data_IF_731399927430
#
_entry.id   IF_731399927430
#
_cell.length_a   1.000
_cell.length_b   1.000
_cell.length_c   1.000
_cell.angle_alpha   90.00
_cell.angle_beta   90.00
_cell.angle_gamma   90.00
#
_symmetry.space_group_name_H-M   'P 1'
#
loop_
_entity.id
_entity.type
_entity.pdbx_description
1 polymer ?
#
# COMPACT_ATOMS: atom_id res chain seq x y z
N UNK A 1 -7.80 6.85 16.40
CA UNK A 1 -6.55 7.01 16.10
C UNK A 1 -6.02 8.90 16.29
N UNK A 2 -5.38 9.25 16.90
CA UNK A 2 -4.65 10.75 17.18
C UNK A 2 -3.21 10.49 15.90
N UNK A 3 -3.62 12.67 16.24
CA UNK A 3 -2.18 12.78 14.70
C UNK A 3 -1.45 11.82 14.84
N UNK A 4 -0.70 12.02 16.05
CA UNK A 4 0.15 11.38 16.72
C UNK A 4 0.81 10.21 16.32
N UNK A 5 -0.71 9.18 16.72
CA UNK A 5 -0.60 8.04 16.12
C UNK A 5 -0.48 7.97 14.71
N UNK A 6 -1.00 8.92 13.86
CA UNK A 6 -0.84 8.71 12.53
C UNK A 6 0.55 9.12 12.29
N UNK A 7 1.40 9.97 12.18
CA UNK A 7 2.24 10.23 11.84
C UNK A 7 3.86 8.72 12.57
N UNK A 8 3.11 8.70 13.22
CA UNK A 8 3.91 7.19 13.63
C UNK A 8 3.65 6.07 12.71
N UNK A 9 2.31 5.95 12.33
CA UNK A 9 2.16 5.06 11.06
C UNK A 9 2.41 5.28 9.68
N UNK A 10 2.99 6.81 9.64
CA UNK A 10 3.13 6.75 8.00
C UNK A 10 4.73 7.10 8.54
N UNK A 11 5.39 6.97 9.24
CA UNK A 11 7.15 7.17 9.43
C UNK A 11 7.48 5.54 9.35
N UNK A 12 6.54 4.91 9.49
CA UNK A 12 6.75 3.52 9.56
C UNK A 12 7.05 3.28 8.16
N UNK A 13 5.81 3.64 7.48
CA UNK A 13 5.43 3.41 6.50
C UNK A 13 6.53 4.16 5.74
N UNK A 14 7.17 4.93 5.78
CA UNK A 14 8.17 5.82 5.19
C UNK A 14 9.62 5.07 5.14
N UNK A 15 10.07 4.58 6.34
CA UNK A 15 11.48 4.13 6.84
C UNK A 15 11.15 2.79 5.87
N UNK A 16 9.52 2.06 6.18
CA UNK A 16 9.90 0.59 5.29
C UNK A 16 10.24 0.30 3.91
N UNK A 17 9.43 1.50 2.56
CA UNK A 17 9.46 1.72 1.71
C UNK A 17 10.63 2.60 1.02
N UNK A 18 11.75 2.97 1.81
CA UNK A 18 13.07 3.75 1.57
C UNK A 18 13.70 3.07 0.40
N UNK A 19 13.62 2.05 0.26
CA UNK A 19 14.15 1.09 -0.84
C UNK A 19 13.60 1.05 -1.74
N UNK A 20 11.94 1.07 -1.94
CA UNK A 20 11.36 0.15 -2.75
C UNK A 20 11.63 0.86 -4.19
N UNK A 21 11.06 0.11 -5.63
CA UNK A 21 12.06 0.39 -6.71
C UNK A 21 10.78 1.53 -7.18
N UNK A 22 9.19 1.38 -7.09
CA UNK A 22 8.36 2.17 -7.28
C UNK A 22 8.83 3.64 -6.69
N UNK A 23 8.80 3.52 -5.44
CA UNK A 23 8.63 4.73 -4.94
C UNK A 23 9.88 5.61 -5.11
N UNK A 24 11.03 4.74 -5.32
CA UNK A 24 12.37 5.51 -5.79
C UNK A 24 12.55 5.86 -7.41
N UNK A 25 12.37 5.41 -7.72
CA UNK A 25 11.41 5.46 -9.60
C UNK A 25 10.52 6.94 -9.40
N UNK A 26 9.48 7.20 -8.86
CA UNK A 26 8.53 8.24 -8.24
C UNK A 26 9.35 9.37 -7.70
N UNK A 27 10.30 9.03 -7.35
CA UNK A 27 11.19 10.21 -6.16
C UNK A 27 12.92 10.01 -5.98
N UNK A 28 13.74 10.02 -7.14
CA UNK A 28 14.49 9.83 -6.99
C UNK A 28 15.51 10.20 -6.36
N UNK A 29 15.61 11.31 -5.95
CA UNK A 29 16.35 12.01 -4.81
C UNK A 29 15.11 11.81 -3.37
N UNK A 30 16.78 11.41 -2.25
CA UNK A 30 16.16 11.12 -1.12
C UNK A 30 15.14 11.92 -0.39
N UNK A 31 15.87 13.81 -0.92
CA UNK A 31 14.59 14.76 -0.35
C UNK A 31 13.11 14.80 -0.51
N UNK A 32 13.40 14.56 -2.38
CA UNK A 32 12.20 14.30 -2.76
C UNK A 32 10.68 13.21 -1.99
N UNK A 33 11.98 11.90 -2.03
CA UNK A 33 10.98 11.01 -1.54
C UNK A 33 10.84 11.13 0.10
N UNK A 34 11.45 11.76 0.82
CA UNK A 34 11.04 12.34 2.48
C UNK A 34 10.18 13.39 2.52
N UNK A 35 10.28 14.39 1.59
CA UNK A 35 9.10 15.15 1.50
C UNK A 35 7.74 14.84 0.99
N UNK A 36 7.55 14.09 -0.32
CA UNK A 36 6.15 13.87 -1.34
C UNK A 36 5.50 12.48 -0.30
N UNK A 37 6.69 11.59 0.00
CA UNK A 37 6.18 9.86 0.00
C UNK A 37 5.00 9.90 0.96
N UNK A 38 5.43 10.95 2.32
CA UNK A 38 4.29 11.05 3.54
C UNK A 38 3.04 11.52 3.09
N UNK A 39 2.97 12.72 2.32
CA UNK A 39 1.45 12.61 1.93
C UNK A 39 0.91 11.77 0.80
N UNK A 40 1.68 11.30 0.35
CA UNK A 40 1.07 10.35 -1.02
C UNK A 40 0.60 8.78 0.19
N UNK A 41 1.21 8.67 1.23
CA UNK A 41 0.69 7.34 2.23
C UNK A 41 -0.44 7.74 2.80
N UNK A 42 -0.53 9.37 3.19
CA UNK A 42 -1.36 9.79 3.57
C UNK A 42 -2.78 9.76 3.02
N UNK A 43 -2.82 9.65 1.76
CA UNK A 43 -3.78 10.26 0.81
C UNK A 43 -4.19 8.51 0.04
N UNK A 44 -3.74 7.84 -0.03
CA UNK A 44 -3.77 6.07 -0.11
C UNK A 44 -4.54 5.44 1.35
N UNK A 45 -4.39 5.75 2.65
CA UNK A 45 -4.47 5.07 3.90
C UNK A 45 -5.58 6.52 4.56
N UNK A 46 -6.28 7.11 3.85
CA UNK A 46 -6.85 8.37 4.47
C UNK A 46 -8.91 7.46 5.00
N UNK A 47 -9.27 6.65 3.86
CA UNK A 47 -10.06 5.67 4.46
C UNK A 47 -9.92 4.76 5.51
N UNK A 48 -8.32 4.31 5.65
CA UNK A 48 -8.10 3.87 6.90
C UNK A 48 -8.00 3.82 8.13
N UNK A 49 -7.02 5.38 7.84
CA UNK A 49 -7.60 5.98 9.42
C UNK A 49 -8.90 6.39 9.72
N UNK A 50 -9.56 6.82 8.82
CA UNK A 50 -11.45 7.22 9.16
C UNK A 50 -11.99 6.05 9.66
N UNK A 51 -11.57 4.70 9.10
CA UNK A 51 -12.29 3.81 9.69
C UNK A 51 -11.93 3.03 10.86
N UNK A 52 -10.85 3.65 11.90
CA UNK A 52 -10.00 3.38 12.58
C UNK A 52 -9.37 1.69 11.91
N UNK A 53 -9.43 1.38 10.80
CA UNK A 53 -8.82 -0.17 10.25
C UNK A 53 -7.32 -0.11 9.99
N UNK A 54 -6.33 0.75 11.17
CA UNK A 54 -5.01 0.38 11.04
C UNK A 54 -4.90 -0.46 11.98
N UNK A 55 -4.10 -1.51 11.68
CA UNK A 55 -3.56 -2.59 13.09
C UNK A 55 -1.45 -2.25 12.86
N UNK A 56 -1.09 -2.06 14.39
CA UNK A 56 -0.24 -1.84 14.83
C UNK A 56 0.37 -3.18 15.64
N UNK A 57 1.59 -3.41 15.01
CA UNK A 57 2.68 -4.79 16.06
C UNK A 57 3.57 -3.90 16.75
N UNK A 58 4.39 -4.19 18.12
CA UNK A 58 5.40 -4.03 18.38
C UNK A 58 5.65 -2.62 18.25
N UNK A 59 4.55 -1.30 19.29
CA UNK A 59 4.70 -0.03 19.27
C UNK A 59 5.15 0.81 17.49
N UNK A 60 4.32 0.44 17.04
CA UNK A 60 4.48 0.74 15.61
C UNK A 60 6.03 0.57 14.55
N UNK A 61 6.51 -0.96 14.96
CA UNK A 61 6.99 -1.26 14.29
C UNK A 61 6.73 -1.84 13.19
N UNK A 62 5.66 -2.27 12.75
CA UNK A 62 4.95 -3.21 11.85
C UNK A 62 3.20 -2.07 12.31
N UNK A 63 2.95 -2.15 10.67
CA UNK A 63 1.53 -1.48 10.44
C UNK A 63 1.15 -1.77 9.60
N UNK A 64 -0.15 -2.04 9.10
CA UNK A 64 -1.32 -2.45 8.06
C UNK A 64 -2.57 -1.18 8.05
N UNK A 65 -2.81 -0.88 7.17
CA UNK A 65 -3.78 0.23 6.59
C UNK A 65 -4.89 -0.59 5.87
N UNK A 66 -5.81 -0.78 6.32
CA UNK A 66 -6.70 -1.42 5.58
C UNK A 66 -8.25 -0.82 5.39
N UNK A 67 -8.29 -0.44 3.92
CA UNK A 67 -10.02 -0.03 3.66
C UNK A 67 -10.71 -0.80 3.86
N UNK A 68 -11.66 -0.83 4.07
CA UNK A 68 -12.79 -1.70 4.69
C UNK A 68 -13.95 -1.34 3.01
N UNK A 69 -14.69 -2.73 3.08
CA UNK A 69 -15.47 -2.18 1.86
C UNK A 69 -16.46 -1.32 1.58
N UNK A 70 -16.70 -0.87 0.58
CA UNK A 70 -17.30 0.61 0.15
C UNK A 70 -16.77 1.93 0.44
N UNK A 71 -15.31 1.73 0.77
CA UNK A 71 -14.59 3.38 0.53
C UNK A 71 -13.54 2.77 0.02
N UNK A 72 -13.23 3.97 -0.38
CA UNK A 72 -12.20 4.02 -1.00
C UNK A 72 -11.07 5.37 -0.67
N UNK A 73 -9.45 4.96 -1.14
CA UNK A 73 -8.42 5.89 -0.85
C UNK A 73 -8.97 7.45 -1.38
N UNK A 74 -8.02 8.57 -1.02
CA UNK A 74 -8.14 9.67 -1.48
C UNK A 74 -8.07 9.73 -2.80
N UNK A 75 -8.21 9.39 -3.89
CA UNK A 75 -8.22 9.81 -5.25
C UNK A 75 -7.31 10.74 -6.11
N UNK A 76 -8.24 12.33 -5.32
CA UNK A 76 -8.18 13.22 -5.64
C UNK A 76 -6.85 14.04 -4.90
N UNK A 77 -6.50 13.69 -4.08
CA UNK A 77 -5.43 13.74 -3.09
C UNK A 77 -3.99 13.19 -3.57
N UNK A 78 -4.47 12.04 -4.21
CA UNK A 78 -3.51 10.98 -4.81
C UNK A 78 -2.71 11.27 -6.08
N UNK A 79 -3.99 11.85 -6.98
CA UNK A 79 -3.60 12.54 -8.25
C UNK A 79 -2.86 13.97 -8.08
N UNK A 80 -3.22 14.65 -7.19
CA UNK A 80 -2.73 15.96 -6.48
C UNK A 80 -1.05 15.30 -6.43
N UNK A 81 -0.63 14.81 -5.81
CA UNK A 81 0.86 14.70 -4.89
C UNK A 81 1.38 13.82 -6.55
N UNK A 82 0.78 13.25 -6.72
CA UNK A 82 2.00 12.57 -8.16
C UNK A 82 2.21 14.09 -9.59
N UNK A 83 1.19 14.52 -9.39
CA UNK A 83 0.77 15.83 -10.35
C UNK A 83 2.61 16.63 -9.82
N UNK A 84 1.74 16.87 -8.98
CA UNK A 84 2.98 18.50 -8.12
C UNK A 84 4.12 18.27 -7.81
N UNK A 85 4.21 16.43 -7.40
CA UNK A 85 5.82 16.44 -7.25
C UNK A 85 6.64 15.48 -7.51
N UNK A 86 5.98 14.49 -8.71
CA UNK A 86 6.38 13.71 -9.73
C UNK A 86 7.25 14.64 -11.15
N UNK A 87 8.15 13.97 -11.74
CA UNK A 87 8.77 14.54 -12.75
C UNK A 87 7.85 14.75 -14.18
N UNK A 88 7.73 15.78 -14.93
CA UNK A 88 6.35 16.11 -15.42
C UNK A 88 6.94 14.59 -16.71
N UNK A 89 8.30 14.33 -17.44
CA UNK A 89 8.29 13.44 -17.98
C UNK A 89 8.10 12.21 -17.64
N UNK A 90 7.78 11.68 -16.61
CA UNK A 90 6.80 10.40 -15.53
C UNK A 90 5.66 10.67 -16.10
N UNK A 91 4.90 11.73 -15.99
CA UNK A 91 3.50 11.71 -15.80
C UNK A 91 2.79 10.56 -16.89
N UNK A 92 3.24 10.69 -17.49
CA UNK A 92 3.10 9.69 -18.75
C UNK A 92 2.68 7.69 -18.36
N UNK A 93 3.79 7.43 -17.81
CA UNK A 93 4.15 6.11 -17.10
C UNK A 93 3.49 6.00 -16.14
N UNK A 94 3.38 7.31 -15.01
CA UNK A 94 2.96 7.68 -14.02
C UNK A 94 1.56 7.09 -13.92
N UNK A 95 -0.01 7.71 -14.87
CA UNK A 95 -0.62 7.83 -14.69
C UNK A 95 -1.22 6.63 -15.48
N UNK A 96 -0.51 5.80 -16.69
CA UNK A 96 -0.57 4.90 -17.05
C UNK A 96 -0.84 3.69 -16.11
N UNK A 97 0.70 3.53 -15.22
CA UNK A 97 0.25 2.33 -14.59
C UNK A 97 -0.93 2.60 -13.76
N UNK A 98 -1.41 3.71 -13.12
CA UNK A 98 -2.27 3.92 -11.85
C UNK A 98 -4.04 3.18 -12.68
N UNK A 99 -3.70 4.12 -14.21
CA UNK A 99 -5.11 3.20 -14.70
C UNK A 99 -4.91 1.66 -15.23
N UNK A 100 -3.66 1.22 -15.27
CA UNK A 100 -3.94 -0.29 -15.38
C UNK A 100 -4.11 -1.00 -13.71
N UNK A 101 -3.58 -0.52 -13.02
CA UNK A 101 -4.07 -1.07 -11.44
C UNK A 101 -5.95 -0.65 -11.10
N UNK A 102 -6.51 0.38 -11.60
CA UNK A 102 -7.65 0.65 -11.43
C UNK A 102 -8.57 -0.25 -12.38
N UNK A 103 -8.02 -1.05 -13.58
CA UNK A 103 -8.58 -1.88 -14.21
C UNK A 103 -8.87 -3.29 -13.62
N UNK A 104 -7.75 -3.54 -12.96
CA UNK A 104 -7.92 -4.65 -12.22
C UNK A 104 -8.33 -4.54 -11.26
N UNK A 105 -8.69 -3.52 -10.06
CA UNK A 105 -9.16 -3.02 -9.14
C UNK A 105 -10.39 -3.99 -8.83
N UNK A 106 -11.02 -4.97 -7.99
CA UNK A 106 -12.05 -5.30 -7.98
C UNK A 106 -13.33 -4.47 -7.72
N UNK A 107 -14.09 -4.23 -8.50
CA UNK A 107 -15.80 -3.42 -7.93
C UNK A 107 -16.23 -4.15 -7.18
N UNK A 108 -16.70 -5.61 -6.55
CA UNK A 108 -17.17 -6.11 -5.67
C UNK A 108 -17.05 -5.37 -4.72
N UNK A 109 -17.39 -5.40 -3.24
CA UNK A 109 -17.23 -5.49 -1.82
C UNK A 109 -16.02 -6.23 -1.59
N UNK A 110 -14.83 -4.96 -1.41
CA UNK A 110 -13.94 -6.33 -0.84
C UNK A 110 -12.83 -5.30 0.52
N UNK A 111 -11.92 -6.23 1.17
CA UNK A 111 -11.00 -5.20 1.82
C UNK A 111 -9.58 -5.03 0.84
N UNK A 112 -9.34 -3.92 0.49
CA UNK A 112 -8.21 -3.67 0.27
C UNK A 112 -6.93 -2.65 1.37
N UNK A 113 -5.60 -3.78 1.31
CA UNK A 113 -4.77 -3.33 2.07
C UNK A 113 -3.88 -2.59 0.67
N UNK A 114 -3.82 -1.04 1.09
CA UNK A 114 -2.64 0.11 0.55
C UNK A 114 -1.20 -0.61 1.40
N UNK A 115 -1.40 -0.39 2.57
CA UNK A 115 -0.14 -0.40 3.22
C UNK A 115 0.56 -1.80 4.05
N UNK A 116 1.08 -2.33 3.64
CA UNK A 116 1.55 -3.60 4.87
C UNK A 116 3.10 -2.68 5.09
N UNK A 117 3.35 -2.53 6.19
CA UNK A 117 5.10 -1.74 6.55
C UNK A 117 5.91 -2.33 7.71
N UNK A 118 6.67 -2.44 7.60
CA UNK A 118 7.58 -3.29 8.73
C UNK A 118 9.06 -1.92 8.85
N UNK A 119 9.23 -1.51 9.75
CA UNK A 119 10.22 -0.51 9.91
C UNK A 119 11.67 -1.13 9.57
N UNK A 120 12.29 -0.52 8.84
CA UNK A 120 13.62 -0.97 8.28
C UNK A 120 14.49 -1.86 9.07
N UNK A 121 14.61 -1.57 9.62
CA UNK A 121 15.12 -1.90 11.31
C UNK A 121 14.97 -3.49 11.66
N UNK A 122 13.97 -3.47 11.73
CA UNK A 122 12.84 -4.62 11.99
C UNK A 122 12.57 -5.56 11.47
N UNK A 123 12.88 -5.65 9.89
CA UNK A 123 12.01 -6.49 8.43
C UNK A 123 12.60 -7.77 9.26
N UNK A 124 12.57 -8.76 8.39
CA UNK A 124 12.82 -10.27 8.09
C UNK A 124 12.62 -11.09 9.77
N UNK A 125 12.14 -10.19 10.82
CA UNK A 125 11.49 -11.09 12.13
C UNK A 125 9.79 -11.48 11.73
N UNK A 126 9.36 -11.54 10.82
CA UNK A 126 7.96 -11.86 10.57
C UNK A 126 7.27 -11.05 11.22
N UNK A 127 7.53 -9.97 11.28
CA UNK A 127 6.48 -8.99 11.72
C UNK A 127 5.35 -8.67 10.85
N UNK A 128 5.62 -8.63 9.06
CA UNK A 128 4.74 -8.41 8.39
C UNK A 128 4.09 -9.29 7.94
N UNK A 129 4.14 -10.77 8.19
CA UNK A 129 3.25 -11.89 8.07
C UNK A 129 2.82 -12.00 9.02
N UNK A 130 2.78 -11.79 10.65
CA UNK A 130 1.81 -11.60 11.38
C UNK A 130 1.07 -11.00 11.32
N UNK A 131 1.60 -9.44 11.33
CA UNK A 131 0.60 -8.22 11.27
C UNK A 131 -0.97 -8.79 9.45
N UNK A 132 -0.43 -9.03 8.94
CA UNK A 132 -1.26 -9.77 7.84
C UNK A 132 -2.12 -10.63 8.10
N UNK A 133 -2.11 -11.47 8.58
CA UNK A 133 -2.25 -12.89 9.42
C UNK A 133 -3.52 -11.90 10.63
N UNK A 134 -3.04 -11.44 10.96
CA UNK A 134 -3.86 -10.59 12.42
C UNK A 134 -4.95 -9.80 11.23
N UNK A 135 -4.73 -8.59 10.64
CA UNK A 135 -5.87 -8.13 9.50
C UNK A 135 -6.67 -9.01 8.99
N UNK A 136 -6.00 -10.25 8.62
CA UNK A 136 -6.78 -11.15 7.50
C UNK A 136 -8.11 -11.93 8.77
N UNK A 137 -8.16 -12.06 10.09
CA UNK A 137 -9.13 -12.57 10.39
C UNK A 137 -10.26 -11.65 10.72
N UNK A 138 -10.12 -10.26 10.20
CA UNK A 138 -11.01 -9.77 10.16
C UNK A 138 -12.12 -9.57 8.66
N UNK A 139 -10.90 -9.55 7.68
CA UNK A 139 -11.47 -10.21 6.45
C UNK A 139 -12.09 -11.47 6.11
N UNK A 140 -11.78 -12.24 7.27
CA UNK A 140 -12.82 -13.38 7.51
C UNK A 140 -13.73 -13.88 7.85
N UNK A 141 -14.04 -12.96 8.97
CA UNK A 141 -15.16 -12.50 9.62
C UNK A 141 -16.38 -11.87 8.87
N UNK A 142 -15.97 -11.03 7.84
CA UNK A 142 -16.56 -10.15 6.96
C UNK A 142 -16.86 -11.41 5.77
N UNK A 143 -16.51 -12.38 5.62
CA UNK A 143 -16.47 -13.18 4.64
C UNK A 143 -16.75 -12.87 3.28
N UNK A 144 -15.73 -11.68 2.70
CA UNK A 144 -15.21 -10.91 1.94
C UNK A 144 -14.00 -10.88 1.21
N UNK A 145 -13.73 -10.82 0.13
CA UNK A 145 -12.28 -11.09 -0.52
C UNK A 145 -11.57 -10.10 0.31
N UNK A 146 -10.17 -10.09 -0.03
CA UNK A 146 -9.36 -8.88 0.20
C UNK A 146 -8.11 -8.99 -0.79
N UNK A 147 -8.04 -7.79 -1.13
CA UNK A 147 -7.14 -7.14 -2.54
C UNK A 147 -5.96 -6.46 -2.05
N UNK A 148 -5.20 -6.46 -2.57
CA UNK A 148 -3.91 -5.33 -2.39
C UNK A 148 -2.60 -5.22 -3.67
N UNK A 149 -1.97 -4.35 -4.05
CA UNK A 149 -0.79 -4.12 -4.76
C UNK A 149 0.33 -4.29 -4.46
N UNK A 150 1.78 -4.83 -5.15
CA UNK A 150 3.30 -4.84 -4.20
C UNK A 150 3.84 -4.49 -5.38
N UNK A 151 4.40 -3.81 -5.05
CA UNK A 151 5.39 -3.40 -6.28
C UNK A 151 6.96 -3.80 -5.89
N UNK A 152 6.70 -4.58 -4.56
CA UNK A 152 8.17 -5.67 -4.91
C UNK A 152 7.82 -6.71 -4.76
N UNK A 153 8.83 -7.55 -5.96
CA UNK A 153 8.36 -8.70 -5.94
C UNK A 153 8.92 -9.79 -4.56
N UNK A 154 9.45 -9.50 -4.16
CA UNK A 154 10.34 -10.00 -2.94
C UNK A 154 8.85 -10.51 -1.92
N UNK A 155 7.83 -9.99 -2.07
CA UNK A 155 6.39 -10.43 -0.92
C UNK A 155 5.98 -10.93 -1.53
N UNK A 156 5.74 -11.05 -2.83
CA UNK A 156 4.34 -11.95 -3.42
C UNK A 156 4.44 -12.90 -2.82
N UNK A 157 6.01 -13.69 -2.26
CA UNK A 157 5.72 -15.36 -1.99
C UNK A 157 4.89 -15.40 -0.68
N UNK A 158 5.31 -13.92 0.42
CA UNK A 158 4.64 -13.92 1.56
C UNK A 158 3.18 -14.02 1.65
N UNK A 159 2.42 -12.83 0.59
CA UNK A 159 1.29 -13.36 0.32
C UNK A 159 0.27 -14.37 -0.55
N UNK A 160 1.30 -15.28 -0.91
CA UNK A 160 0.96 -16.26 -1.77
C UNK A 160 0.61 -17.25 -0.38
N UNK A 161 1.63 -17.29 0.57
CA UNK A 161 1.46 -18.19 1.62
C UNK A 161 0.00 -17.48 2.22
N UNK A 162 -0.49 -16.82 2.46
CA UNK A 162 -1.80 -16.23 2.90
C UNK A 162 -2.84 -16.44 1.81
N UNK A 163 -2.74 -16.87 0.79
CA UNK A 163 -3.74 -17.50 0.34
C UNK A 163 -4.06 -16.17 -0.62
N UNK A 164 -3.51 -15.15 -1.50
CA UNK A 164 -3.54 -14.57 -2.18
C UNK A 164 -2.83 -14.86 -3.42
N UNK A 165 -3.50 -14.15 -4.65
CA UNK A 165 -3.10 -14.59 -6.24
C UNK A 165 -2.42 -13.76 -7.11
N UNK A 166 -2.10 -13.71 -7.53
CA UNK A 166 -1.63 -12.47 -8.67
C UNK A 166 -2.90 -12.79 -9.56
N UNK A 167 -3.54 -11.54 -10.05
CA UNK A 167 -4.44 -11.47 -11.01
C UNK A 167 -3.92 -10.54 -11.66
N UNK A 168 -3.16 -9.80 -11.98
CA UNK A 168 -2.38 -8.48 -12.73
C UNK A 168 -0.79 -8.18 -12.67
N UNK A 169 -0.46 -7.64 -13.44
CA UNK A 169 0.92 -6.83 -13.62
C UNK A 169 0.41 -5.27 -14.12
N UNK A 170 0.68 -4.46 -13.36
CA UNK A 170 0.47 -2.90 -14.04
C UNK A 170 1.84 -2.10 -14.25
N UNK A 171 2.26 -2.14 -15.95
CA UNK A 171 3.65 -1.72 -16.04
C UNK A 171 3.43 -0.77 -17.24
N UNK A 172 4.25 0.72 -17.25
CA UNK A 172 4.61 1.42 -18.20
C UNK A 172 5.75 2.07 -18.36
N UNK A 173 6.40 2.02 -19.61
CA UNK A 173 7.98 2.67 -19.89
C UNK A 173 9.19 2.04 -18.54
N UNK A 174 9.26 3.06 -18.40
CA UNK A 174 10.64 2.76 -17.03
C UNK A 174 10.15 2.65 -15.73
N UNK A 175 8.65 2.54 -15.33
CA UNK A 175 8.49 2.27 -14.29
C UNK A 175 8.42 1.17 -13.73
N UNK A 176 8.85 0.50 -12.76
CA UNK A 176 8.74 -0.99 -11.83
C UNK A 176 7.82 -1.76 -11.98
N UNK A 177 7.55 -2.21 -12.50
CA UNK A 177 5.98 -3.54 -12.52
C UNK A 177 5.23 -3.89 -10.63
N UNK A 178 4.41 -3.38 -11.18
CA UNK A 178 3.11 -3.28 -9.53
C UNK A 178 2.24 -4.67 -10.04
N UNK A 179 2.55 -5.26 -9.21
CA UNK A 179 1.88 -6.74 -8.70
C UNK A 179 0.40 -6.59 -7.76
N UNK A 180 -0.95 -6.82 -8.55
CA UNK A 180 -2.01 -6.99 -7.98
C UNK A 180 -2.47 -8.19 -7.87
N UNK A 181 -2.77 -8.23 -6.58
CA UNK A 181 -3.38 -9.99 -5.82
C UNK A 181 -4.46 -9.85 -5.52
N UNK A 182 -5.17 -10.92 -5.06
CA UNK A 182 -6.56 -10.95 -4.49
C UNK A 182 -6.73 -12.29 -3.94
N UNK A 183 -7.42 -12.04 -3.02
CA UNK A 183 -7.32 -13.45 -1.85
C UNK A 183 -9.09 -13.70 -2.22
N UNK A 184 -9.71 -14.85 -2.56
CA UNK A 184 -10.77 -14.99 -2.37
C UNK A 184 -11.50 -15.03 -0.44
N UNK A 185 -12.87 -14.59 -0.55
CA UNK A 185 -13.85 -14.56 0.47
C UNK A 185 -13.19 -16.11 0.86
N UNK A 186 -13.15 -16.29 2.40
CA UNK A 186 -13.67 -18.34 3.27
C UNK A 186 -14.96 -17.60 4.14
#
# INVERSE_FOLDING_TARGET
MNQHEQDRVIATVVSAFISDPVERWLWHEAWQYLSHFPAFVAAFGAAAFEAEAVWTLDDFAAVALWIPPGAEPDGEGIVTVLHDTVAVEQHADTFAVLEQMNRVHPTDAHWYLPWLAVDACRQHAGLGSRLLARGLVRVDADHLPAYLETPNPRTVPMYERHGFEVIGIAHSGACPPITSMLRAAR
#
